data_IF_370812482735
#
_entry.id   IF_370812482735
#
_cell.length_a   1.000
_cell.length_b   1.000
_cell.length_c   1.000
_cell.angle_alpha   90.00
_cell.angle_beta   90.00
_cell.angle_gamma   90.00
#
_symmetry.space_group_name_H-M   'P 1'
#
loop_
_entity.id
_entity.type
_entity.pdbx_description
1 polymer ?
#
# COMPACT_ATOMS: atom_id res chain seq x y z
N UNK A 1 10.89 -5.48 8.89
CA UNK A 1 10.21 -4.87 10.59
C UNK A 1 8.63 -5.88 9.95
N UNK A 2 7.96 -5.92 8.95
CA UNK A 2 6.45 -6.26 9.16
C UNK A 2 6.39 -7.57 10.27
N UNK A 3 7.40 -8.52 10.18
CA UNK A 3 7.61 -9.88 10.38
C UNK A 3 7.55 -9.10 12.25
N UNK A 4 8.24 -8.82 12.43
CA UNK A 4 8.73 -8.67 13.96
C UNK A 4 7.69 -7.86 14.71
N UNK A 5 7.51 -6.99 13.88
CA UNK A 5 5.87 -6.36 14.56
C UNK A 5 4.64 -6.54 14.59
N UNK A 6 4.16 -6.95 13.59
CA UNK A 6 3.16 -7.79 13.19
C UNK A 6 3.12 -9.39 13.59
N UNK A 7 3.87 -10.34 13.03
CA UNK A 7 3.39 -11.32 12.99
C UNK A 7 4.22 -12.62 13.79
N UNK A 8 5.56 -12.06 14.34
CA UNK A 8 6.34 -12.97 15.51
C UNK A 8 5.68 -13.28 16.60
N UNK A 9 5.61 -14.58 17.23
CA UNK A 9 4.91 -14.81 18.57
C UNK A 9 5.45 -13.86 20.03
N UNK A 10 6.54 -13.46 19.80
CA UNK A 10 6.99 -12.85 20.55
C UNK A 10 7.74 -11.57 20.02
N UNK A 11 7.94 -10.55 20.88
CA UNK A 11 8.22 -9.25 20.66
C UNK A 11 9.69 -9.13 21.10
N UNK A 12 10.45 -8.77 20.39
CA UNK A 12 11.80 -8.87 20.10
C UNK A 12 12.33 -7.24 19.66
N UNK A 13 12.69 -6.74 20.89
CA UNK A 13 13.24 -5.28 21.17
C UNK A 13 14.19 -5.16 19.89
N UNK A 14 15.04 -5.07 19.97
CA UNK A 14 16.25 -5.43 19.34
C UNK A 14 16.01 -5.93 17.87
N UNK A 15 14.98 -6.36 17.72
CA UNK A 15 14.67 -6.75 15.95
C UNK A 15 13.26 -5.61 15.01
N UNK A 16 12.46 -5.43 16.59
CA UNK A 16 11.66 -4.20 16.31
C UNK A 16 12.49 -3.21 15.65
N UNK A 17 13.35 -2.46 16.70
CA UNK A 17 13.81 -1.61 16.68
C UNK A 17 14.64 -1.18 15.20
N UNK A 18 15.69 -2.29 14.87
CA UNK A 18 16.77 -2.33 14.04
C UNK A 18 15.89 -1.98 12.51
N UNK A 19 14.65 -3.19 12.69
CA UNK A 19 13.85 -2.95 11.44
C UNK A 19 12.92 -1.49 11.04
N UNK A 20 12.48 -0.95 12.31
CA UNK A 20 11.69 0.09 12.45
C UNK A 20 12.44 1.22 12.10
N UNK A 21 13.51 1.76 12.58
CA UNK A 21 15.13 2.51 12.01
C UNK A 21 14.74 2.39 10.48
N UNK A 22 15.23 1.16 9.90
CA UNK A 22 15.15 1.38 8.62
C UNK A 22 14.53 1.54 7.82
N UNK A 23 13.01 1.35 8.28
CA UNK A 23 11.77 1.35 7.20
C UNK A 23 11.70 3.04 7.37
N UNK A 24 11.87 3.81 8.59
CA UNK A 24 11.81 5.16 8.81
C UNK A 24 13.03 5.92 8.13
N UNK A 25 14.12 5.30 7.87
CA UNK A 25 15.02 5.77 6.80
C UNK A 25 14.79 5.35 5.24
N UNK A 26 14.57 4.54 4.85
CA UNK A 26 13.70 4.37 3.72
C UNK A 26 12.33 5.25 3.65
N UNK A 27 11.75 5.47 4.02
CA UNK A 27 10.39 6.57 4.60
C UNK A 27 11.04 7.88 4.15
N UNK A 28 12.00 8.44 4.47
CA UNK A 28 12.87 9.33 4.93
C UNK A 28 13.03 9.72 3.17
N UNK A 29 13.89 8.82 2.50
CA UNK A 29 14.71 8.68 1.39
C UNK A 29 13.55 9.00 0.49
N UNK A 30 12.91 8.35 0.34
CA UNK A 30 11.08 8.44 -0.65
C UNK A 30 10.48 9.82 -0.45
N UNK A 31 10.33 10.05 0.43
CA UNK A 31 9.78 11.21 1.48
C UNK A 31 10.33 12.85 0.97
N UNK A 32 11.89 12.41 0.71
CA UNK A 32 12.54 13.79 0.08
C UNK A 32 12.79 13.78 -1.15
N UNK A 33 12.86 12.66 -2.09
CA UNK A 33 12.76 12.24 -3.75
C UNK A 33 11.49 12.91 -4.39
N UNK A 34 10.49 12.74 -3.31
CA UNK A 34 9.12 13.12 -3.77
C UNK A 34 9.25 14.65 -3.19
N UNK A 35 9.53 15.14 -2.44
CA UNK A 35 9.67 16.71 -2.74
C UNK A 35 10.07 17.86 -3.49
N UNK A 36 11.00 16.73 -4.32
CA UNK A 36 11.59 17.59 -5.74
C UNK A 36 10.72 17.17 -6.85
N UNK A 37 10.08 15.92 -6.53
CA UNK A 37 9.13 15.25 -8.03
C UNK A 37 7.97 14.79 -7.76
N UNK A 38 7.00 14.71 -8.57
CA UNK A 38 5.97 14.15 -8.52
C UNK A 38 5.70 12.59 -8.59
N UNK A 39 7.20 12.12 -9.29
CA UNK A 39 7.02 10.43 -9.56
C UNK A 39 8.26 10.16 -8.82
N UNK A 40 8.48 8.61 -8.18
CA UNK A 40 10.10 8.28 -8.19
C UNK A 40 10.86 8.58 -8.83
N UNK A 41 10.80 7.99 -10.09
CA UNK A 41 11.75 8.44 -11.98
C UNK A 41 11.47 9.39 -11.87
N UNK A 42 10.91 10.93 -11.63
CA UNK A 42 10.97 12.02 -11.63
C UNK A 42 9.53 12.72 -12.60
N UNK A 43 9.25 13.10 -13.48
CA UNK A 43 8.48 13.90 -13.73
C UNK A 43 7.02 12.69 -13.90
N UNK A 44 7.54 11.47 -14.79
CA UNK A 44 7.04 10.67 -15.39
C UNK A 44 6.18 9.30 -14.50
N UNK A 45 4.98 9.42 -14.18
CA UNK A 45 4.47 7.80 -13.42
C UNK A 45 5.44 6.61 -14.58
N UNK A 46 5.93 5.76 -13.48
CA UNK A 46 6.60 4.76 -14.14
C UNK A 46 6.71 3.51 -13.40
N UNK A 47 6.67 2.32 -13.58
CA UNK A 47 6.98 1.28 -12.94
C UNK A 47 7.95 1.26 -11.97
N UNK A 48 8.36 2.53 -11.33
CA UNK A 48 9.21 2.08 -10.30
C UNK A 48 8.00 2.68 -8.98
N UNK A 49 7.19 3.55 -9.45
CA UNK A 49 6.22 3.41 -8.85
C UNK A 49 4.66 2.80 -8.45
N UNK A 50 5.11 1.76 -9.41
CA UNK A 50 4.20 0.45 -9.46
C UNK A 50 4.64 -0.94 -8.69
N UNK A 51 6.19 -0.41 -8.07
CA UNK A 51 6.58 -1.21 -7.50
C UNK A 51 6.85 -1.08 -6.14
N UNK A 52 6.77 0.54 -5.60
CA UNK A 52 7.24 1.11 -4.39
C UNK A 52 5.89 0.95 -3.61
N UNK A 53 4.16 1.67 -4.57
CA UNK A 53 2.85 1.75 -4.20
C UNK A 53 2.61 1.28 -3.32
N UNK A 54 2.37 -0.21 -3.78
CA UNK A 54 1.94 -1.70 -2.54
C UNK A 54 2.26 -1.35 -1.54
N UNK A 55 3.58 -0.92 -1.13
CA UNK A 55 4.35 -1.26 -0.17
C UNK A 55 4.15 0.22 0.80
N UNK A 56 4.58 1.47 0.29
CA UNK A 56 5.16 2.30 0.98
C UNK A 56 4.25 3.53 0.88
N UNK A 57 3.50 3.17 -0.10
CA UNK A 57 2.18 3.79 -0.34
C UNK A 57 1.11 3.83 0.45
N UNK A 58 0.67 2.27 0.69
CA UNK A 58 -0.10 1.81 1.73
C UNK A 58 0.53 2.09 2.80
N UNK A 59 1.43 1.68 3.40
CA UNK A 59 1.78 1.88 4.68
C UNK A 59 1.92 3.60 5.32
N UNK A 60 1.72 4.35 4.34
CA UNK A 60 1.75 5.80 4.65
C UNK A 60 0.55 6.49 4.69
N UNK A 61 -0.21 5.32 3.91
CA UNK A 61 -2.00 5.70 4.01
C UNK A 61 -2.40 4.95 5.70
N UNK A 62 -1.71 4.22 6.37
CA UNK A 62 -2.23 3.43 7.45
C UNK A 62 -2.80 2.33 7.03
N UNK A 63 -2.70 1.79 6.14
CA UNK A 63 -2.87 0.34 5.51
C UNK A 63 -2.47 -0.85 5.82
N UNK A 64 -1.35 -0.54 6.35
CA UNK A 64 0.03 -2.18 6.39
C UNK A 64 0.48 -1.88 8.24
N UNK A 65 -0.04 -3.53 8.71
CA UNK A 65 0.11 -3.71 9.92
C UNK A 65 -0.28 -2.77 11.06
N UNK A 66 -0.94 -1.61 10.89
CA UNK A 66 -1.62 -1.04 12.25
C UNK A 66 -0.17 -0.15 12.85
N UNK A 67 0.61 -0.44 11.45
CA UNK A 67 2.13 0.38 12.05
C UNK A 67 2.27 1.98 12.01
N UNK A 68 0.99 3.10 11.26
CA UNK A 68 0.96 4.36 11.13
C UNK A 68 1.44 4.94 12.31
N UNK A 69 1.28 4.53 13.57
CA UNK A 69 1.22 5.74 14.65
C UNK A 69 2.81 5.43 15.10
N UNK A 70 2.94 3.99 15.16
CA UNK A 70 4.26 3.67 15.63
C UNK A 70 5.55 4.02 14.63
N UNK A 71 5.29 4.19 13.44
CA UNK A 71 6.30 4.40 12.47
C UNK A 71 6.75 6.12 12.18
N UNK A 72 5.09 6.73 13.02
CA UNK A 72 4.83 8.55 12.55
C UNK A 72 4.58 8.47 10.91
N UNK A 73 3.88 7.83 10.30
CA UNK A 73 3.69 7.88 8.77
C UNK A 73 3.62 9.09 8.35
N UNK A 74 2.33 10.10 8.92
CA UNK A 74 2.03 11.18 9.00
C UNK A 74 2.63 12.35 8.44
N UNK A 75 4.28 12.08 9.07
CA UNK A 75 4.74 12.78 8.89
C UNK A 75 5.54 13.46 7.12
N UNK A 76 5.49 12.04 6.56
CA UNK A 76 6.26 12.08 5.52
C UNK A 76 4.96 12.54 4.24
N UNK A 77 4.64 13.86 4.06
CA UNK A 77 3.73 14.14 3.53
C UNK A 77 4.02 13.94 2.09
N UNK A 78 4.78 14.17 2.07
CA UNK A 78 5.55 13.68 0.33
C UNK A 78 4.90 12.87 -0.21
N UNK A 79 5.37 11.43 0.65
CA UNK A 79 5.13 10.21 0.27
C UNK A 79 3.29 9.86 0.20
N UNK A 80 3.10 10.53 1.22
CA UNK A 80 1.54 10.93 1.15
C UNK A 80 0.24 11.04 0.50
N UNK A 81 0.67 12.31 -0.32
CA UNK A 81 0.42 13.00 -1.48
C UNK A 81 0.85 12.18 -2.67
N UNK A 82 2.08 11.73 -2.88
CA UNK A 82 2.44 10.56 -4.02
C UNK A 82 1.21 9.24 -4.12
N UNK A 83 1.38 8.71 -2.58
CA UNK A 83 0.42 7.97 -2.62
C UNK A 83 -1.39 7.97 -3.16
N UNK A 84 -1.36 9.00 -2.30
CA UNK A 84 -3.57 9.64 -3.01
C UNK A 84 -3.15 10.07 -4.76
N UNK A 85 -2.24 10.73 -5.48
CA UNK A 85 -2.37 10.53 -6.47
C UNK A 85 -2.38 9.34 -6.76
N UNK A 86 -1.76 8.59 -6.95
CA UNK A 86 -1.66 7.45 -7.20
C UNK A 86 -2.67 6.47 -7.42
N UNK A 87 -3.16 6.55 -6.07
CA UNK A 87 -4.55 5.80 -5.43
C UNK A 87 -6.19 6.55 -6.21
N UNK A 88 -5.70 7.72 -6.88
CA UNK A 88 -6.95 7.79 -7.83
C UNK A 88 -6.75 7.44 -9.01
N UNK A 89 -5.80 6.39 -9.39
CA UNK A 89 -5.76 6.28 -10.69
C UNK A 89 -6.59 4.92 -10.77
N UNK A 90 -7.49 5.32 -12.12
CA UNK A 90 -8.49 3.71 -12.63
C UNK A 90 -8.18 2.46 -12.52
N UNK A 91 -6.60 2.44 -12.66
CA UNK A 91 -5.68 1.45 -13.13
C UNK A 91 -5.32 0.89 -11.57
N UNK A 92 -4.88 1.75 -10.90
CA UNK A 92 -4.55 1.43 -9.70
C UNK A 92 -5.73 1.11 -8.68
N UNK A 93 -6.97 1.47 -8.39
CA UNK A 93 -7.94 1.08 -8.08
C UNK A 93 -8.81 -0.14 -8.43
N UNK A 94 -8.43 -0.48 -9.71
CA UNK A 94 -8.70 -1.86 -10.57
C UNK A 94 -7.83 -3.09 -9.90
N UNK A 95 -6.54 -2.80 -10.02
CA UNK A 95 -5.63 -3.48 -10.35
C UNK A 95 -5.38 -4.23 -8.24
N UNK A 96 -5.34 -2.96 -7.78
CA UNK A 96 -5.59 -3.53 -5.76
C UNK A 96 -6.91 -4.31 -5.72
N UNK A 97 -7.66 -4.98 -6.55
CA UNK A 97 -8.87 -5.74 -6.29
C UNK A 97 -8.21 -7.10 -6.67
N UNK A 98 -7.50 -7.84 -7.73
CA UNK A 98 -7.07 -8.62 -7.99
C UNK A 98 -6.23 -9.61 -7.45
N UNK A 99 -7.05 -11.15 -7.28
CA UNK A 99 -6.55 -11.73 -6.35
C UNK A 99 -6.49 -11.37 -4.62
N UNK A 100 -7.27 -10.49 -4.66
CA UNK A 100 -7.32 -10.10 -3.32
C UNK A 100 -8.89 -10.37 -2.39
N UNK A 101 -8.01 -11.64 -1.34
CA UNK A 101 -9.05 -12.38 -0.68
C UNK A 101 -9.31 -11.85 0.66
N UNK A 102 -8.99 -10.57 1.09
CA UNK A 102 -9.24 -9.57 2.70
C UNK A 102 -9.78 -8.25 2.23
N UNK A 103 -10.06 -7.68 3.51
CA UNK A 103 -10.91 -6.29 3.64
C UNK A 103 -11.91 -6.52 2.89
N UNK A 104 -12.65 -4.92 2.46
CA UNK A 104 -14.28 -4.83 2.00
C UNK A 104 -14.58 -5.63 0.93
N UNK A 105 -15.75 -6.28 0.94
CA UNK A 105 -16.16 -7.51 -0.26
C UNK A 105 -16.07 -6.63 -1.78
N UNK A 106 -16.05 -4.97 -1.76
CA UNK A 106 -16.46 -4.55 -2.67
C UNK A 106 -15.01 -4.25 -3.47
N UNK A 107 -14.06 -4.44 -2.63
CA UNK A 107 -12.46 -4.50 -2.85
C UNK A 107 -11.91 -5.75 -3.52
N UNK A 108 -12.50 -6.95 -3.14
CA UNK A 108 -12.55 -8.31 -3.53
C UNK A 108 -12.68 -8.79 -4.99
N UNK A 109 -11.55 -8.84 -5.87
CA UNK A 109 -11.59 -9.89 -6.96
C UNK A 109 -11.07 -11.23 -7.03
N UNK A 110 -11.50 -12.50 -6.66
CA UNK A 110 -10.46 -13.10 -6.57
C UNK A 110 -9.78 -14.03 -7.49
N UNK A 111 -10.72 -13.76 -8.67
CA UNK A 111 -9.61 -13.87 -9.82
C UNK A 111 -10.06 -13.14 -11.09
N UNK A 112 -9.42 -13.06 -12.15
CA UNK A 112 -9.52 -12.22 -12.86
C UNK A 112 -8.99 -12.53 -14.29
N UNK A 113 -10.43 -12.87 -15.35
CA UNK A 113 -10.33 -13.37 -16.86
C UNK A 113 -10.73 -12.54 -18.00
N UNK A 114 -11.70 -11.87 -17.63
CA UNK A 114 -12.16 -10.65 -18.31
C UNK A 114 -12.03 -9.27 -17.74
N UNK A 115 -12.47 -8.38 -18.62
CA UNK A 115 -12.53 -7.08 -17.64
C UNK A 115 -14.31 -6.53 -17.80
N UNK A 116 -15.06 -6.98 -18.09
CA UNK A 116 -16.09 -7.36 -17.44
C UNK A 116 -16.52 -7.93 -15.41
N UNK A 117 -15.16 -8.24 -15.24
CA UNK A 117 -15.24 -8.87 -13.58
C UNK A 117 -15.51 -8.30 -12.94
N UNK A 118 -14.92 -6.85 -13.20
CA UNK A 118 -15.10 -5.84 -12.09
C UNK A 118 -16.48 -5.76 -11.78
N UNK A 119 -17.16 -5.53 -12.73
CA UNK A 119 -18.58 -5.26 -12.99
C UNK A 119 -19.88 -6.50 -12.22
N UNK A 120 -19.36 -7.53 -12.26
CA UNK A 120 -20.10 -8.19 -12.27
C UNK A 120 -19.46 -9.58 -11.07
N UNK A 121 -18.07 -10.09 -10.74
CA UNK A 121 -17.58 -10.63 -10.26
C UNK A 121 -16.55 -10.14 -8.59
N UNK A 122 -16.83 -9.13 -8.51
CA UNK A 122 -16.46 -8.79 -7.08
C UNK A 122 -17.07 -9.57 -5.82
N UNK A 123 -16.37 -9.86 -4.81
CA UNK A 123 -17.11 -10.72 -3.72
C UNK A 123 -18.40 -10.19 -3.00
N UNK A 124 -18.70 -8.78 -3.39
CA UNK A 124 -20.06 -8.34 -2.81
C UNK A 124 -21.25 -8.86 -3.45
N UNK A 125 -20.71 -9.32 -4.83
CA UNK A 125 -21.82 -9.06 -6.20
C UNK A 125 -22.31 -10.83 -5.87
N UNK A 126 -21.04 -11.40 -5.14
CA UNK A 126 -21.30 -12.58 -5.28
C UNK A 126 -21.97 -13.37 -4.21
N UNK A 127 -21.64 -12.59 -3.01
CA UNK A 127 -22.51 -12.87 -1.94
C UNK A 127 -23.42 -12.67 -1.82
N UNK A 128 -24.21 -11.06 -2.34
CA UNK A 128 -25.31 -10.57 -2.55
C UNK A 128 -26.25 -12.17 -3.66
N UNK A 129 -26.16 -12.65 -3.88
CA UNK A 129 -26.47 -14.11 -4.68
C UNK A 129 -27.20 -14.89 -4.09
N UNK A 130 -28.61 -15.23 -3.99
CA UNK A 130 -29.66 -16.24 -3.10
C UNK A 130 -29.06 -17.57 -3.62
#
# INVERSE_FOLDING_TARGET
>A
FGHFYAYAPSKIEYAIDRFAMEVKRQMDVLNRRLADNPYVGGNDYTIADMAIWPWYGALARGQLYDAGEFLQVNEYTHVIRWADDIAERPAAQRGRLVNRVTGPLEEQLHERHDASDFATQTQDKLQTQP
#
